data_IF_109814505858
#
_entry.id   IF_109814505858
#
_cell.length_a   1.000
_cell.length_b   1.000
_cell.length_c   1.000
_cell.angle_alpha   90.00
_cell.angle_beta   90.00
_cell.angle_gamma   90.00
#
_symmetry.space_group_name_H-M   'P 1'
#
loop_
_entity.id
_entity.type
_entity.pdbx_description
1 polymer ?
#
# COMPACT_ATOMS: atom_id res chain seq x y z
N UNK A 1 -6.46 5.13 25.82
CA UNK A 1 -7.72 5.00 24.74
C UNK A 1 -7.01 3.25 24.28
N UNK A 2 -8.37 2.12 24.29
CA UNK A 2 -7.98 1.43 23.66
C UNK A 2 -8.16 0.83 22.46
N UNK A 3 -7.47 0.65 21.42
CA UNK A 3 -7.13 0.21 20.05
C UNK A 3 -7.48 -1.23 19.74
N UNK A 4 -8.54 -1.25 19.22
CA UNK A 4 -9.19 -2.48 18.34
C UNK A 4 -9.21 -2.74 17.11
N UNK A 5 -8.26 -3.71 16.50
CA UNK A 5 -8.53 -3.42 15.25
C UNK A 5 -9.36 -4.94 14.46
N UNK A 6 -10.30 -4.55 13.90
CA UNK A 6 -11.33 -5.32 13.47
C UNK A 6 -11.56 -5.98 12.25
N UNK A 7 -11.72 -7.24 12.45
CA UNK A 7 -12.02 -8.13 11.02
C UNK A 7 -13.05 -9.10 11.44
N UNK A 8 -14.13 -8.96 10.97
CA UNK A 8 -15.67 -9.33 11.19
C UNK A 8 -15.94 -10.21 10.55
N UNK A 9 -14.76 -10.64 9.17
CA UNK A 9 -15.29 -11.86 7.98
C UNK A 9 -14.13 -12.99 8.88
N UNK A 10 -13.77 -12.90 9.65
CA UNK A 10 -12.80 -13.92 9.97
C UNK A 10 -12.48 -14.84 11.43
N UNK A 11 -13.10 -16.04 11.03
CA UNK A 11 -13.45 -16.75 12.01
C UNK A 11 -12.45 -17.57 12.75
N UNK A 12 -11.18 -17.57 12.92
CA UNK A 12 -9.68 -18.22 13.79
C UNK A 12 -9.07 -17.12 13.95
N UNK A 13 -9.57 -15.78 14.65
CA UNK A 13 -8.56 -14.70 15.37
C UNK A 13 -7.63 -15.61 15.87
N UNK A 14 -7.99 -16.39 16.97
CA UNK A 14 -6.97 -17.08 17.54
C UNK A 14 -5.65 -17.21 16.76
N UNK A 15 -6.12 -18.45 15.67
CA UNK A 15 -4.78 -18.69 14.77
C UNK A 15 -4.12 -17.18 13.86
N UNK A 16 -5.21 -16.19 13.67
CA UNK A 16 -4.13 -15.18 12.78
C UNK A 16 -3.39 -14.61 13.83
N UNK A 17 -3.46 -14.23 15.27
CA UNK A 17 -3.05 -13.67 16.49
C UNK A 17 -1.46 -14.25 16.73
N UNK A 18 -1.61 -15.62 15.72
CA UNK A 18 0.08 -16.54 15.98
C UNK A 18 0.94 -16.12 14.66
N UNK A 19 0.67 -15.38 13.44
CA UNK A 19 1.27 -15.17 12.46
C UNK A 19 1.76 -14.79 12.72
N UNK A 20 3.15 -14.74 12.09
CA UNK A 20 4.04 -13.43 11.43
C UNK A 20 4.07 -13.30 10.08
N UNK A 21 3.75 -11.83 9.89
CA UNK A 21 3.81 -11.58 8.41
C UNK A 21 4.97 -11.88 7.56
N UNK A 22 6.13 -11.77 7.89
CA UNK A 22 7.34 -12.24 6.61
C UNK A 22 7.55 -13.60 6.78
N UNK A 23 6.95 -14.41 7.70
CA UNK A 23 7.03 -16.04 7.46
C UNK A 23 5.81 -16.33 6.81
N UNK A 24 4.42 -16.15 7.13
CA UNK A 24 3.34 -16.42 6.69
C UNK A 24 2.87 -15.51 5.48
N UNK A 25 3.51 -15.14 4.87
CA UNK A 25 3.24 -13.90 3.87
C UNK A 25 2.29 -14.25 2.98
N UNK A 26 2.26 -15.67 2.33
CA UNK A 26 1.13 -16.35 1.82
C UNK A 26 -0.51 -15.82 2.82
N UNK A 27 -0.59 -15.07 3.78
CA UNK A 27 -1.75 -15.40 4.36
C UNK A 27 -2.81 -13.55 4.16
N UNK A 28 -1.22 -13.36 3.70
CA UNK A 28 -1.61 -11.53 3.65
C UNK A 28 -2.02 -11.26 2.22
N UNK A 29 -2.79 -11.72 1.54
CA UNK A 29 -2.77 -11.75 0.16
C UNK A 29 -4.33 -10.73 0.04
N UNK A 30 -5.03 -10.64 1.19
CA UNK A 30 -6.52 -9.63 0.80
C UNK A 30 -6.25 -8.62 1.62
N UNK A 31 -6.66 -7.32 1.09
CA UNK A 31 -6.79 -6.55 1.25
C UNK A 31 -6.89 -6.14 3.39
N UNK A 32 -7.58 -6.66 3.85
CA UNK A 32 -7.93 -6.27 4.96
C UNK A 32 -6.63 -7.13 5.58
N UNK A 33 -6.19 -8.13 5.30
CA UNK A 33 -4.98 -8.89 5.61
C UNK A 33 -3.73 -8.34 5.83
N UNK A 34 -3.46 -7.72 4.53
CA UNK A 34 -2.46 -6.64 4.24
C UNK A 34 -2.54 -5.31 4.67
N UNK A 35 -3.42 -4.73 5.21
CA UNK A 35 -3.87 -3.32 5.69
C UNK A 35 -4.02 -3.36 7.66
N UNK A 36 -5.14 -4.24 7.53
CA UNK A 36 -5.64 -4.31 9.16
C UNK A 36 -4.57 -5.19 10.05
N UNK A 37 -4.84 -6.82 9.67
CA UNK A 37 -4.07 -7.71 10.21
C UNK A 37 -2.69 -7.17 10.34
N UNK A 38 -2.47 -7.08 8.64
CA UNK A 38 -0.88 -6.59 9.24
C UNK A 38 -0.01 -5.92 10.17
N UNK A 39 -1.27 -4.86 10.58
CA UNK A 39 -0.68 -3.72 11.22
C UNK A 39 -0.69 -4.19 12.54
N UNK A 40 -1.93 -4.70 13.21
CA UNK A 40 -1.96 -5.21 14.05
C UNK A 40 -0.70 -6.19 14.52
N UNK A 41 -0.54 -7.01 13.75
CA UNK A 41 0.64 -7.93 14.19
C UNK A 41 1.83 -7.63 14.55
N UNK A 42 2.45 -6.62 13.76
CA UNK A 42 3.80 -5.59 13.78
C UNK A 42 3.34 -4.83 15.22
N UNK A 43 2.64 -4.12 15.10
CA UNK A 43 2.09 -3.74 16.61
C UNK A 43 2.54 -4.01 17.54
N UNK A 44 1.17 -5.33 18.06
CA UNK A 44 1.32 -6.46 18.95
C UNK A 44 2.82 -7.09 19.06
N UNK A 45 3.70 -7.64 18.12
CA UNK A 45 5.34 -7.78 18.02
C UNK A 45 5.95 -7.24 18.90
N UNK A 46 5.44 -5.22 18.76
CA UNK A 46 6.46 -4.55 19.63
C UNK A 46 6.31 -4.01 20.86
N UNK A 47 5.20 -5.00 21.48
CA UNK A 47 4.31 -4.36 22.21
C UNK A 47 3.71 -3.70 22.86
N UNK A 48 2.66 -3.23 21.48
CA UNK A 48 2.02 -1.85 21.61
C UNK A 48 0.25 -2.60 22.21
N UNK A 49 -0.17 -1.68 22.74
CA UNK A 49 -1.70 -2.24 23.38
C UNK A 49 -2.77 -2.25 22.40
N UNK A 50 -2.59 -3.41 21.51
CA UNK A 50 -3.75 -3.48 20.73
C UNK A 50 -4.44 -4.77 20.63
N UNK A 51 -5.19 -5.06 20.27
CA UNK A 51 -6.18 -5.90 20.50
C UNK A 51 -6.93 -6.13 18.74
N UNK A 52 -7.12 -7.63 18.87
CA UNK A 52 -7.77 -7.62 17.51
C UNK A 52 -9.16 -8.61 17.48
N UNK A 53 -9.89 -8.07 17.17
CA UNK A 53 -11.55 -8.47 17.29
C UNK A 53 -12.25 -8.74 15.71
N UNK A 54 -13.15 -10.07 15.94
CA UNK A 54 -14.54 -10.02 15.01
C UNK A 54 -15.51 -9.53 15.28
N UNK A 55 -16.04 -8.53 16.87
CA UNK A 55 -16.58 -8.31 17.49
C UNK A 55 -16.92 -6.89 17.42
N UNK A 56 -17.92 -6.03 17.62
CA UNK A 56 -17.67 -4.79 17.50
C UNK A 56 -17.52 -3.74 18.56
N UNK A 57 -16.34 -3.38 18.98
CA UNK A 57 -16.10 -2.75 20.04
C UNK A 57 -16.90 -1.64 20.69
N UNK A 58 -17.30 -2.04 21.78
CA UNK A 58 -18.43 -0.86 22.29
C UNK A 58 -17.64 0.99 22.53
N UNK A 59 -16.57 1.02 22.71
CA UNK A 59 -15.60 2.04 22.77
C UNK A 59 -13.89 1.78 22.25
N UNK A 60 -13.82 3.08 22.27
CA UNK A 60 -12.47 3.24 21.86
C UNK A 60 -11.80 3.69 20.45
N UNK A 61 -10.35 3.53 20.17
CA UNK A 61 -10.22 3.46 18.73
C UNK A 61 -10.27 2.28 17.84
N UNK A 62 -11.39 2.01 16.95
CA UNK A 62 -11.94 0.87 15.82
C UNK A 62 -11.37 1.08 14.42
N UNK A 63 -10.04 0.35 14.37
CA UNK A 63 -9.32 0.08 13.28
C UNK A 63 -9.88 -0.91 12.24
N UNK A 64 -10.17 -0.30 10.51
CA UNK A 64 -11.24 -1.50 9.94
C UNK A 64 -10.58 -1.08 8.34
N UNK A 65 -10.80 -1.95 7.43
CA UNK A 65 -10.38 -1.86 6.08
C UNK A 65 -11.72 -1.61 5.57
N UNK A 66 -12.03 -0.25 4.70
CA UNK A 66 -13.34 0.08 3.93
C UNK A 66 -14.09 -0.55 3.31
N UNK A 67 -13.66 -2.20 2.97
CA UNK A 67 -14.84 -2.63 2.71
C UNK A 67 -15.82 -3.44 3.82
N UNK A 68 -15.24 -3.42 5.10
CA UNK A 68 -16.45 -3.43 6.29
C UNK A 68 -17.17 -2.42 6.36
N UNK A 69 -17.63 -1.46 5.48
CA UNK A 69 -18.48 -0.04 5.94
C UNK A 69 -20.33 -0.57 6.10
N UNK A 70 -20.36 -1.43 5.08
CA UNK A 70 -21.67 -1.86 5.43
C UNK A 70 -21.87 -2.68 6.66
N UNK A 71 -20.82 -3.65 6.85
CA UNK A 71 -20.83 -4.46 8.52
C UNK A 71 -20.81 -3.37 9.54
N UNK A 72 -20.07 -2.45 9.72
CA UNK A 72 -20.14 -1.26 11.10
C UNK A 72 -21.44 -0.67 10.94
N UNK A 73 -22.64 -0.32 9.65
CA UNK A 73 -23.61 0.31 9.54
C UNK A 73 -24.66 -0.77 10.22
N UNK A 74 -24.32 -1.98 10.31
CA UNK A 74 -25.11 -3.28 10.40
C UNK A 74 -24.96 -3.24 11.89
N UNK A 75 -23.99 -3.19 12.67
CA UNK A 75 -23.50 -2.71 14.11
C UNK A 75 -23.87 -1.66 15.07
N UNK A 76 -24.29 -0.84 13.98
CA UNK A 76 -24.05 0.83 14.78
C UNK A 76 -24.86 0.92 15.97
N UNK A 77 -25.44 0.19 16.67
CA UNK A 77 -25.76 0.22 17.74
C UNK A 77 -25.00 -0.02 19.29
N UNK A 78 -23.87 -0.92 18.99
CA UNK A 78 -22.83 -1.43 19.29
C UNK A 78 -21.52 -0.51 19.56
N UNK A 79 -21.27 0.05 18.63
CA UNK A 79 -20.29 1.31 18.01
C UNK A 79 -20.44 3.13 18.34
N UNK A 80 -21.86 2.44 19.10
CA UNK A 80 -22.19 4.36 19.32
C UNK A 80 -20.81 5.16 20.29
N UNK A 81 -19.91 4.66 20.99
CA UNK A 81 -19.04 5.31 21.72
C UNK A 81 -17.56 5.02 21.06
N UNK A 82 -17.64 4.42 20.05
CA UNK A 82 -16.26 3.87 19.17
C UNK A 82 -15.66 5.27 18.30
N UNK A 83 -14.92 5.31 18.42
CA UNK A 83 -14.26 6.29 17.14
C UNK A 83 -13.75 5.20 16.06
N UNK A 84 -14.08 5.53 14.90
CA UNK A 84 -13.71 4.65 13.75
C UNK A 84 -12.86 5.56 13.05
N UNK A 85 -11.61 4.15 12.88
CA UNK A 85 -10.30 4.95 12.08
C UNK A 85 -10.51 3.70 10.67
N UNK A 86 -10.67 4.49 9.70
CA UNK A 86 -10.96 3.74 8.49
C UNK A 86 -10.18 3.95 7.64
N UNK A 87 -8.98 2.39 7.54
CA UNK A 87 -8.04 2.29 6.27
C UNK A 87 -8.64 2.00 5.08
N UNK A 88 -8.40 3.08 4.00
CA UNK A 88 -8.55 2.79 2.75
C UNK A 88 -8.39 1.92 2.25
N UNK A 89 -7.10 1.47 1.74
CA UNK A 89 -6.58 0.44 1.12
C UNK A 89 -6.98 1.57 -0.28
N UNK A 90 -6.90 0.53 -1.06
CA UNK A 90 -7.28 0.86 -2.80
C UNK A 90 -8.74 1.31 -3.39
N UNK A 91 -9.64 0.87 -2.08
CA UNK A 91 -10.94 1.43 -2.12
C UNK A 91 -11.33 2.48 -2.30
N UNK A 92 -12.78 2.95 -2.03
CA UNK A 92 -13.50 4.51 -1.75
C UNK A 92 -13.43 4.50 -0.42
N UNK A 93 -13.41 5.69 -0.18
CA UNK A 93 -13.24 6.39 1.12
C UNK A 93 -14.51 5.78 2.17
N UNK A 94 -13.82 5.57 3.48
CA UNK A 94 -14.34 4.90 3.99
C UNK A 94 -15.19 6.12 5.10
N UNK A 95 -16.80 6.60 4.40
CA UNK A 95 -17.31 7.94 4.38
C UNK A 95 -18.26 7.56 6.46
N UNK A 96 -18.04 6.12 6.61
CA UNK A 96 -18.57 5.98 8.47
C UNK A 96 -17.39 6.29 9.32
N UNK A 97 -15.98 6.71 8.87
CA UNK A 97 -15.25 6.83 9.75
C UNK A 97 -14.99 8.29 10.57
N UNK A 98 -14.73 8.28 11.59
CA UNK A 98 -14.52 9.46 12.03
C UNK A 98 -13.10 10.24 11.20
N UNK A 99 -11.71 9.19 11.52
CA UNK A 99 -10.87 9.17 10.87
C UNK A 99 -10.47 8.28 9.60
N UNK A 100 -9.47 8.93 8.37
CA UNK A 100 -9.60 7.97 8.09
C UNK A 100 -7.45 7.94 7.58
N UNK A 101 -7.40 6.46 7.38
CA UNK A 101 -5.53 6.47 7.22
C UNK A 101 -5.70 6.09 5.91
N UNK A 102 -4.78 7.22 4.75
CA UNK A 102 -4.54 7.35 3.16
C UNK A 102 -3.06 6.84 2.78
N UNK A 103 -3.12 5.77 1.89
CA UNK A 103 -1.93 5.54 1.58
C UNK A 103 -0.73 6.92 0.45
N UNK A 104 -1.47 7.73 -0.05
CA UNK A 104 -0.93 8.88 -0.01
C UNK A 104 -0.93 10.12 0.61
N UNK A 105 -0.02 10.46 1.11
CA UNK A 105 0.53 11.72 2.30
C UNK A 105 -0.29 12.67 1.54
N UNK A 106 -0.53 13.48 -0.04
CA UNK A 106 -0.78 14.13 -0.94
C UNK A 106 -2.45 14.48 -0.30
N UNK A 107 -3.12 13.95 0.58
CA UNK A 107 -4.42 14.37 0.52
C UNK A 107 -4.94 14.17 1.84
N UNK A 108 -3.41 13.73 3.14
CA UNK A 108 -3.65 14.30 4.30
C UNK A 108 -3.55 16.31 4.72
N UNK A 109 -4.87 15.86 5.86
CA UNK A 109 -5.17 16.98 5.88
C UNK A 109 -4.65 17.21 7.23
N UNK A 110 -4.42 16.49 8.27
CA UNK A 110 -3.92 16.17 9.69
C UNK A 110 -4.78 16.37 10.99
N UNK A 111 -6.40 16.12 9.98
CA UNK A 111 -7.58 16.71 10.99
C UNK A 111 -8.67 15.09 10.62
N UNK A 112 -8.54 14.77 9.72
CA UNK A 112 -9.61 13.68 9.57
C UNK A 112 -8.81 12.55 8.87
N UNK A 113 -7.99 13.21 8.13
CA UNK A 113 -7.21 12.20 6.73
C UNK A 113 -5.64 12.28 7.14
N UNK A 114 -5.19 10.95 7.35
CA UNK A 114 -3.54 10.97 7.72
C UNK A 114 -3.29 10.24 6.98
N UNK A 115 -2.36 10.20 6.67
CA UNK A 115 -1.17 9.40 6.08
C UNK A 115 -0.55 8.50 6.82
N UNK A 116 -0.39 7.50 6.57
CA UNK A 116 1.00 6.21 7.08
C UNK A 116 1.03 5.55 6.02
N UNK A 117 2.35 5.58 5.36
CA UNK A 117 2.39 4.72 4.48
C UNK A 117 2.36 3.28 4.52
N UNK A 118 1.81 2.33 3.29
CA UNK A 118 1.48 1.09 3.19
C UNK A 118 3.01 0.27 3.83
N UNK A 119 2.20 -1.00 4.30
CA UNK A 119 3.61 -1.72 4.70
C UNK A 119 4.29 -2.23 3.48
N UNK A 120 5.45 -2.85 3.39
CA UNK A 120 5.93 -3.27 2.52
C UNK A 120 5.83 -5.17 2.01
N UNK A 121 5.56 -5.08 1.21
CA UNK A 121 5.71 -6.88 0.83
C UNK A 121 5.63 -7.78 1.90
N UNK A 122 4.98 -8.00 2.53
CA UNK A 122 5.53 -9.30 3.62
C UNK A 122 5.92 -10.76 3.15
N UNK A 123 7.21 -11.15 3.91
CA UNK A 123 8.14 -11.83 3.27
C UNK A 123 9.10 -11.91 1.93
N UNK A 124 9.35 -10.09 1.84
CA UNK A 124 10.26 -9.58 1.03
C UNK A 124 11.46 -9.98 1.15
N UNK A 125 12.00 -10.87 -0.28
CA UNK A 125 13.42 -11.08 -0.32
C UNK A 125 14.66 -10.50 -1.19
N UNK A 126 15.29 -9.22 -0.49
CA UNK A 126 16.30 -8.66 -1.16
C UNK A 126 16.57 -8.89 -2.52
N UNK A 127 17.05 -8.40 -3.67
CA UNK A 127 18.23 -8.80 -4.61
C UNK A 127 19.32 -9.52 -4.45
N UNK A 128 19.56 -10.55 -4.61
CA UNK A 128 20.97 -11.22 -4.42
C UNK A 128 22.43 -10.05 -4.96
N UNK A 129 22.95 -9.90 -3.90
CA UNK A 129 24.23 -8.88 -4.03
C UNK A 129 25.24 -9.49 -4.89
N UNK A 130 24.78 -10.91 -5.41
CA UNK A 130 26.28 -11.50 -6.20
C UNK A 130 25.72 -11.51 -8.21
N UNK A 131 24.78 -11.02 -8.08
CA UNK A 131 24.19 -10.49 -9.54
C UNK A 131 25.21 -8.87 -9.76
N UNK A 132 25.39 -8.51 -8.70
CA UNK A 132 26.37 -7.57 -9.62
C UNK A 132 25.40 -6.31 -10.36
N UNK A 133 26.24 -5.51 -11.15
CA UNK A 133 25.91 -4.18 -11.62
C UNK A 133 25.29 -4.77 -13.19
N UNK A 134 24.81 -5.66 -13.36
CA UNK A 134 24.12 -6.55 -14.79
C UNK A 134 22.92 -6.57 -14.65
N UNK A 135 22.58 -6.08 -15.72
CA UNK A 135 20.36 -6.13 -15.77
C UNK A 135 20.55 -7.43 -16.81
N UNK A 136 20.39 -8.35 -15.88
CA UNK A 136 19.76 -9.08 -17.02
C UNK A 136 18.10 -9.75 -16.97
N UNK A 137 17.16 -9.45 -16.04
CA UNK A 137 15.66 -9.62 -15.51
C UNK A 137 14.99 -8.05 -15.12
N UNK A 138 14.57 -8.40 -16.37
CA UNK A 138 12.99 -6.89 -15.91
C UNK A 138 11.88 -7.66 -15.81
N UNK A 139 11.31 -7.54 -14.34
CA UNK A 139 10.15 -7.76 -13.80
C UNK A 139 8.99 -6.95 -13.86
N UNK A 140 7.80 -7.65 -14.03
CA UNK A 140 6.63 -7.38 -13.38
C UNK A 140 5.86 -7.82 -12.29
N UNK A 141 5.54 -7.24 -10.91
CA UNK A 141 4.92 -7.57 -9.88
C UNK A 141 3.32 -7.22 -9.55
N UNK A 142 2.51 -7.98 -9.45
CA UNK A 142 1.31 -7.42 -9.14
C UNK A 142 0.25 -7.89 -10.23
N UNK A 143 -0.90 -7.46 -9.83
CA UNK A 143 -2.12 -7.85 -11.47
C UNK A 143 -2.32 -7.34 -12.22
N UNK A 144 -2.57 -8.17 -13.01
CA UNK A 144 -2.78 -8.10 -14.69
C UNK A 144 -2.91 -6.50 -14.98
N UNK A 145 -4.40 -6.16 -14.79
CA UNK A 145 -4.98 -5.33 -15.18
C UNK A 145 -4.43 -3.97 -14.82
N UNK A 146 -3.37 -3.96 -14.08
CA UNK A 146 -2.14 -2.46 -13.63
C UNK A 146 -1.07 -2.62 -14.17
N UNK A 147 -1.28 -3.50 -15.47
CA UNK A 147 -0.06 -3.36 -16.55
C UNK A 147 -0.60 -2.96 -17.42
N UNK A 148 -0.46 -2.07 -18.31
CA UNK A 148 -0.91 -1.82 -20.06
C UNK A 148 -0.16 -2.72 -20.73
N UNK A 149 -1.25 -2.87 -21.23
CA UNK A 149 -1.60 -4.52 -22.28
C UNK A 149 0.13 -4.40 -22.56
N UNK A 150 0.38 -3.36 -23.55
CA UNK A 150 1.74 -3.02 -24.33
C UNK A 150 2.77 -3.75 -23.68
N UNK A 151 3.46 -3.70 -22.31
CA UNK A 151 4.25 -4.47 -21.93
C UNK A 151 3.76 -6.16 -22.08
N UNK A 152 2.86 -6.63 -22.45
CA UNK A 152 2.51 -8.39 -22.59
C UNK A 152 2.78 -7.92 -23.95
N UNK A 153 2.65 -7.41 -24.94
CA UNK A 153 2.85 -7.89 -26.48
C UNK A 153 4.22 -7.94 -27.29
N UNK A 154 4.38 -8.43 -28.44
CA UNK A 154 5.41 -8.61 -29.53
C UNK A 154 6.62 -7.61 -29.05
N UNK A 155 6.05 -6.53 -29.13
CA UNK A 155 6.70 -5.38 -29.43
C UNK A 155 8.06 -4.99 -27.97
N UNK A 156 7.01 -5.20 -26.71
CA UNK A 156 8.17 -5.03 -25.43
C UNK A 156 9.37 -6.38 -25.26
N UNK A 157 8.19 -8.25 -25.60
CA UNK A 157 8.33 -9.18 -25.28
C UNK A 157 9.76 -9.46 -26.73
N UNK A 158 10.04 -9.27 -27.84
CA UNK A 158 11.18 -9.07 -28.63
C UNK A 158 12.04 -7.70 -28.61
N UNK A 159 12.10 -6.94 -27.69
CA UNK A 159 12.72 -5.95 -27.66
C UNK A 159 13.87 -6.33 -26.12
N UNK A 160 13.18 -7.17 -25.30
CA UNK A 160 13.99 -7.29 -24.38
C UNK A 160 14.58 -8.55 -24.61
N UNK A 161 13.65 -9.63 -25.11
CA UNK A 161 14.74 -11.07 -25.98
C UNK A 161 16.04 -10.65 -27.55
N UNK A 162 16.03 -9.57 -28.19
CA UNK A 162 16.80 -8.94 -28.64
C UNK A 162 18.03 -8.58 -27.76
N UNK A 163 17.59 -8.10 -26.94
CA UNK A 163 19.13 -7.57 -25.68
C UNK A 163 19.52 -8.85 -24.91
N UNK A 164 19.16 -9.84 -24.60
CA UNK A 164 19.25 -11.31 -24.16
C UNK A 164 18.47 -10.93 -22.75
N UNK A 165 17.24 -10.16 -22.25
CA UNK A 165 16.84 -9.87 -21.16
C UNK A 165 15.53 -10.77 -20.76
N UNK A 166 15.34 -11.15 -19.80
CA UNK A 166 14.44 -12.41 -19.74
C UNK A 166 13.55 -10.95 -19.27
N UNK A 167 11.85 -11.90 -19.38
CA UNK A 167 10.82 -10.92 -18.99
C UNK A 167 10.03 -11.87 -17.81
N UNK A 168 10.07 -11.60 -16.20
CA UNK A 168 9.43 -12.02 -15.36
C UNK A 168 8.11 -11.28 -15.42
N UNK A 169 7.28 -11.81 -15.93
CA UNK A 169 5.67 -11.54 -15.86
C UNK A 169 4.80 -12.34 -14.54
N UNK A 170 5.17 -11.83 -13.35
CA UNK A 170 4.81 -12.17 -11.93
C UNK A 170 3.39 -11.70 -12.10
N UNK A 171 2.63 -11.63 -12.93
CA UNK A 171 1.34 -10.77 -12.84
C UNK A 171 0.14 -12.49 -12.45
N UNK A 172 -0.70 -11.77 -11.76
CA UNK A 172 -2.18 -12.42 -11.31
C UNK A 172 -3.43 -12.21 -12.37
N UNK A 173 -3.84 -12.98 -12.75
CA UNK A 173 -5.22 -12.77 -12.99
C UNK A 173 -6.53 -12.55 -11.40
N UNK A 174 -7.09 -11.47 -11.92
CA UNK A 174 -8.20 -11.38 -10.19
C UNK A 174 -9.82 -12.30 -10.73
N UNK A 175 -9.26 -13.64 -10.45
CA UNK A 175 -10.20 -14.59 -10.58
C UNK A 175 -11.12 -15.15 -9.25
N UNK A 176 -11.43 -14.25 -8.31
CA UNK A 176 -12.79 -14.28 -7.44
C UNK A 176 -11.91 -14.33 -5.93
N UNK A 177 -12.42 -14.81 -4.94
CA UNK A 177 -11.97 -15.32 -3.51
C UNK A 177 -11.13 -16.05 -3.39
N UNK A 178 -11.08 -17.51 -4.60
CA UNK A 178 -10.05 -18.28 -4.32
C UNK A 178 -8.85 -18.83 -5.53
N UNK A 179 -7.86 -17.12 -5.54
CA UNK A 179 -6.66 -16.85 -6.27
C UNK A 179 -5.67 -17.80 -5.42
N UNK A 180 -5.24 -18.95 -5.17
CA UNK A 180 -4.44 -19.44 -4.88
C UNK A 180 -3.04 -18.97 -5.32
N UNK A 181 -2.86 -18.25 -6.53
CA UNK A 181 -2.20 -17.85 -7.32
C UNK A 181 -1.12 -17.28 -7.08
N UNK A 182 -0.60 -16.61 -5.49
CA UNK A 182 0.49 -16.11 -4.72
C UNK A 182 1.19 -16.48 -5.08
N UNK A 183 1.44 -18.37 -5.66
CA UNK A 183 2.67 -18.64 -6.37
C UNK A 183 3.35 -17.72 -7.20
N UNK A 184 3.59 -16.59 -7.32
CA UNK A 184 3.57 -15.85 -8.18
C UNK A 184 5.13 -14.61 -7.15
N UNK A 185 5.76 -15.05 -6.55
CA UNK A 185 6.76 -14.62 -5.86
C UNK A 185 6.87 -12.78 -6.05
N UNK A 186 5.29 -12.67 -5.19
CA UNK A 186 5.68 -10.87 -5.77
C UNK A 186 6.44 -10.33 -4.64
N UNK A 187 7.08 -11.10 -3.44
CA UNK A 187 7.54 -10.74 -2.66
C UNK A 187 9.24 -11.04 -2.65
N UNK A 188 9.52 -11.96 -3.77
CA UNK A 188 11.00 -12.23 -4.09
C UNK A 188 10.96 -11.67 -5.05
N UNK A 189 12.23 -10.45 -4.79
CA UNK A 189 12.99 -9.93 -5.87
C UNK A 189 14.86 -10.20 -5.70
N UNK A 190 15.44 -11.73 -5.38
CA UNK A 190 16.28 -12.11 -5.53
C UNK A 190 16.55 -12.23 -6.77
N UNK A 191 16.05 -12.58 -7.91
CA UNK A 191 16.82 -12.81 -9.46
C UNK A 191 16.42 -11.06 -9.96
N UNK A 192 15.81 -10.30 -9.69
CA UNK A 192 15.13 -8.85 -10.43
C UNK A 192 16.13 -7.88 -10.22
N UNK A 193 16.41 -7.61 -11.35
CA UNK A 193 17.25 -6.50 -11.59
C UNK A 193 16.77 -4.91 -11.99
N UNK A 194 15.57 -4.98 -12.55
CA UNK A 194 14.78 -3.83 -12.73
C UNK A 194 13.33 -4.45 -12.76
N UNK A 195 12.15 -3.61 -11.98
CA UNK A 195 11.21 -3.54 -12.23
C UNK A 195 10.39 -2.60 -13.11
N UNK A 196 9.32 -2.89 -14.06
CA UNK A 196 8.53 -2.25 -15.11
C UNK A 196 7.41 -2.20 -14.70
N UNK A 197 6.48 -0.63 -14.04
CA UNK A 197 5.03 -0.98 -13.56
C UNK A 197 4.65 0.39 -14.16
N UNK A 198 4.11 0.23 -15.11
CA UNK A 198 3.23 1.55 -15.94
C UNK A 198 1.63 1.09 -15.74
N UNK A 199 0.71 1.51 -15.16
CA UNK A 199 -0.82 1.17 -15.18
C UNK A 199 -1.12 1.82 -16.60
N UNK A 200 -2.55 0.92 -16.96
CA UNK A 200 -3.23 1.91 -17.98
C UNK A 200 -3.40 3.54 -17.49
N UNK A 201 -3.32 4.46 -18.36
CA UNK A 201 -3.63 6.25 -18.08
C UNK A 201 -5.41 6.53 -17.76
N UNK A 202 -4.28 7.52 -16.83
CA UNK A 202 -5.35 8.19 -16.41
C UNK A 202 -5.59 9.55 -15.50
N UNK A 203 -6.13 9.93 -15.83
CA UNK A 203 -6.18 11.95 -15.81
C UNK A 203 -5.70 12.22 -14.51
N UNK A 204 -6.49 11.48 -13.74
CA UNK A 204 -6.36 11.64 -11.96
C UNK A 204 -4.85 10.77 -11.70
N UNK A 205 -4.60 10.40 -12.84
CA UNK A 205 -2.83 9.75 -12.08
C UNK A 205 -2.83 8.83 -10.61
N UNK A 206 -4.45 7.85 -10.79
CA UNK A 206 -4.75 6.67 -9.55
C UNK A 206 -4.41 7.26 -8.02
N UNK A 207 -4.98 8.18 -7.86
CA UNK A 207 -5.05 8.92 -6.24
C UNK A 207 -5.52 7.96 -5.47
N UNK A 208 -6.03 6.92 -5.66
CA UNK A 208 -6.27 5.56 -4.68
C UNK A 208 -5.19 4.34 -4.30
N UNK A 209 -3.98 4.34 -5.00
CA UNK A 209 -3.02 3.34 -5.39
C UNK A 209 -2.20 3.81 -4.43
N UNK A 210 -1.46 2.42 -3.87
CA UNK A 210 -0.58 3.08 -2.87
C UNK A 210 1.10 2.81 -3.46
N UNK A 211 2.00 3.38 -2.97
CA UNK A 211 3.66 3.51 -3.66
C UNK A 211 4.11 1.71 -3.07
N UNK A 212 3.39 1.08 -3.06
CA UNK A 212 4.23 -0.78 -2.50
C UNK A 212 5.13 -0.76 -3.56
N UNK A 213 4.86 -0.81 -4.79
CA UNK A 213 5.87 -1.30 -5.92
C UNK A 213 7.14 -0.25 -5.94
N UNK A 214 7.08 0.90 -5.58
CA UNK A 214 8.32 1.58 -5.21
C UNK A 214 9.15 1.28 -4.17
N UNK A 215 8.43 1.72 -3.43
CA UNK A 215 8.85 0.87 -1.70
C UNK A 215 9.53 -0.39 -1.75
N UNK A 216 8.66 -1.56 -2.42
CA UNK A 216 9.28 -2.64 -2.45
C UNK A 216 10.92 -2.68 -3.35
N UNK A 217 10.69 -2.23 -4.54
CA UNK A 217 11.62 -1.97 -5.31
C UNK A 217 13.30 -1.22 -4.29
N UNK A 218 12.76 -0.27 -3.55
CA UNK A 218 14.13 0.44 -2.80
C UNK A 218 14.66 -0.48 -1.95
N UNK A 219 13.27 -1.31 -1.35
CA UNK A 219 13.94 -2.25 -0.05
C UNK A 219 14.52 -3.41 -0.51
N UNK A 220 14.25 -4.05 -1.55
CA UNK A 220 14.85 -5.32 -2.88
C UNK A 220 15.89 -4.64 -3.19
N UNK A 221 16.50 -3.16 -3.29
CA UNK A 221 17.47 -2.46 -4.08
C UNK A 221 17.59 -2.79 -5.12
N UNK A 222 16.36 -2.53 -6.12
CA UNK A 222 16.22 -3.03 -7.75
C UNK A 222 15.83 -1.58 -7.93
N UNK A 223 16.02 -1.24 -8.77
CA UNK A 223 15.87 0.27 -9.67
C UNK A 223 14.30 0.14 -10.09
N UNK A 224 13.54 1.04 -10.50
CA UNK A 224 12.69 0.71 -10.78
C UNK A 224 11.81 2.01 -11.79
N UNK A 225 10.74 1.66 -13.28
CA UNK A 225 10.68 2.32 -14.02
C UNK A 225 9.33 2.30 -13.69
N UNK A 226 8.51 3.49 -13.70
CA UNK A 226 7.33 3.62 -12.85
C UNK A 226 6.22 4.57 -13.69
N UNK A 227 4.83 4.36 -13.98
CA UNK A 227 4.23 5.09 -14.27
C UNK A 227 3.96 6.58 -13.73
N UNK A 228 3.25 7.50 -14.08
CA UNK A 228 3.10 9.33 -13.37
C UNK A 228 2.34 9.04 -12.46
N UNK A 229 2.24 7.85 -11.55
CA UNK A 229 1.15 8.44 -10.34
C UNK A 229 1.53 8.93 -9.25
N UNK A 230 0.80 9.73 -8.22
CA UNK A 230 0.43 10.41 -7.23
C UNK A 230 1.56 9.67 -6.16
N UNK A 231 1.73 8.37 -5.93
CA UNK A 231 1.88 7.70 -5.23
C UNK A 231 3.52 7.67 -4.95
N UNK A 232 4.03 7.15 -6.59
CA UNK A 232 5.44 7.11 -6.09
C UNK A 232 5.97 9.34 -6.95
N UNK A 233 5.37 9.72 -7.30
CA UNK A 233 5.71 11.10 -7.57
C UNK A 233 5.98 11.94 -6.19
N UNK A 234 4.61 12.00 -4.93
CA UNK A 234 5.10 12.40 -3.73
C UNK A 234 6.19 11.94 -2.79
N UNK A 235 6.82 10.37 -3.14
CA UNK A 235 7.72 10.30 -2.73
C UNK A 235 9.15 10.74 -3.58
N UNK A 236 8.92 10.92 -4.04
CA UNK A 236 10.42 11.20 -5.28
C UNK A 236 11.10 12.61 -4.61
N UNK A 237 12.61 12.32 -4.65
CA UNK A 237 13.37 13.42 -3.93
C UNK A 237 14.67 13.82 -4.76
N UNK A 238 14.85 12.47 -5.81
CA UNK A 238 15.83 12.18 -6.34
C UNK A 238 15.73 11.99 -7.88
N UNK A 239 15.98 12.27 -9.04
CA UNK A 239 16.19 11.45 -10.13
C UNK A 239 16.61 10.18 -10.39
N UNK A 240 17.58 9.51 -9.42
CA UNK A 240 17.76 8.07 -9.29
C UNK A 240 17.06 7.47 -8.29
N UNK A 241 15.34 8.22 -7.60
CA UNK A 241 14.65 7.55 -6.87
C UNK A 241 13.96 6.24 -7.62
N UNK A 242 13.33 6.71 -8.75
CA UNK A 242 12.96 5.70 -10.18
C UNK A 242 12.89 6.97 -11.32
N UNK A 243 12.64 5.99 -12.44
CA UNK A 243 12.80 6.65 -13.94
C UNK A 243 11.06 6.43 -14.51
N UNK A 244 10.45 7.60 -14.62
CA UNK A 244 9.09 8.12 -14.92
C UNK A 244 8.51 7.55 -16.42
N UNK A 245 8.20 6.49 -16.67
CA UNK A 245 7.48 6.40 -18.02
C UNK A 245 6.36 6.08 -18.18
N UNK A 246 5.50 6.58 -19.47
CA UNK A 246 4.25 6.82 -19.64
C UNK A 246 3.53 5.03 -20.25
N UNK A 247 4.82 4.77 -21.32
CA UNK A 247 4.74 4.11 -21.65
C UNK A 247 5.78 3.17 -22.41
N UNK A 248 5.70 2.56 -23.54
CA UNK A 248 6.72 1.46 -23.74
C UNK A 248 7.70 2.46 -24.35
N UNK A 249 7.26 3.00 -25.47
CA UNK A 249 8.79 3.75 -26.16
C UNK A 249 9.53 4.29 -24.76
N UNK A 250 9.24 4.86 -24.07
CA UNK A 250 9.63 5.78 -22.80
C UNK A 250 10.43 4.80 -22.42
N UNK A 251 9.65 3.48 -21.85
CA UNK A 251 9.88 2.29 -20.97
C UNK A 251 11.84 1.73 -21.39
N UNK A 252 11.64 1.09 -22.70
CA UNK A 252 12.42 1.13 -24.15
C UNK A 252 13.22 1.69 -23.86
N UNK A 253 13.41 3.11 -24.16
CA UNK A 253 14.31 4.02 -23.90
C UNK A 253 15.16 4.47 -22.56
N UNK A 254 14.33 3.94 -21.17
CA UNK A 254 15.01 4.06 -20.36
C UNK A 254 15.79 3.16 -19.79
N UNK A 255 15.37 1.36 -20.12
CA UNK A 255 16.11 0.70 -20.37
C UNK A 255 17.35 0.64 -21.36
N UNK A 256 17.56 1.15 -22.29
CA UNK A 256 18.37 1.10 -23.32
C UNK A 256 19.83 2.27 -22.36
N UNK A 257 18.88 3.28 -22.30
CA UNK A 257 19.97 4.25 -21.30
C UNK A 257 20.88 3.56 -20.09
N UNK A 258 20.03 2.37 -19.58
CA UNK A 258 20.13 2.23 -18.15
C UNK A 258 21.73 0.81 -18.84
N UNK A 259 21.22 -0.01 -19.82
CA UNK A 259 22.43 -0.73 -20.23
C UNK A 259 23.77 -0.12 -20.76
N UNK A 260 23.51 1.24 -21.68
CA UNK A 260 24.63 1.81 -22.10
C UNK A 260 25.81 2.52 -21.52
N UNK A 261 24.88 2.80 -19.82
CA UNK A 261 25.43 3.88 -18.87
C UNK A 261 25.08 2.56 -17.65
N UNK A 262 26.21 1.87 -17.04
CA UNK A 262 26.33 0.94 -15.97
C UNK A 262 26.35 1.98 -15.08
N UNK A 263 27.07 3.30 -14.49
CA UNK A 263 27.53 4.22 -13.60
C UNK A 263 25.84 5.14 -13.01
N UNK A 264 24.84 5.17 -14.04
CA UNK A 264 23.54 5.39 -13.83
C UNK A 264 23.17 4.18 -13.29
N UNK A 265 22.71 3.06 -13.61
CA UNK A 265 22.17 1.66 -13.07
C UNK A 265 23.01 1.53 -11.63
N UNK A 266 24.23 1.84 -11.40
CA UNK A 266 24.93 1.70 -10.21
C UNK A 266 24.34 2.85 -9.16
N UNK A 267 24.43 4.45 -9.77
CA UNK A 267 23.55 5.66 -8.95
C UNK A 267 22.15 4.83 -8.52
N UNK A 268 21.81 4.35 -9.66
CA UNK A 268 20.12 3.96 -8.97
C UNK A 268 19.68 3.10 -8.01
N UNK A 269 20.80 2.15 -7.94
CA UNK A 269 20.70 1.08 -6.96
C UNK A 269 21.00 1.43 -6.00
N UNK A 270 22.51 2.48 -5.66
CA UNK A 270 22.70 2.92 -4.06
C UNK A 270 21.51 4.25 -3.44
N UNK A 271 20.96 4.78 -4.72
CA UNK A 271 19.46 5.82 -4.32
C UNK A 271 18.92 4.54 -3.39
N UNK A 272 18.25 3.46 -4.65
CA UNK A 272 18.00 2.49 -3.91
C UNK A 272 17.96 2.34 -2.13
N UNK A 273 19.40 1.85 -1.44
CA UNK A 273 19.68 1.45 -0.32
C UNK A 273 19.63 2.62 0.35
N UNK A 274 19.58 3.93 -0.20
CA UNK A 274 19.45 5.25 0.79
C UNK A 274 17.88 5.11 1.07
N UNK A 275 16.94 4.53 -0.01
CA UNK A 275 15.67 5.24 0.20
C UNK A 275 15.14 4.03 1.52
N UNK A 276 15.19 2.32 1.12
CA UNK A 276 15.73 1.56 2.19
C UNK A 276 15.75 1.89 3.40
N UNK A 277 17.36 2.60 4.31
CA UNK A 277 17.56 3.06 4.99
C UNK A 277 16.60 3.84 6.39
N UNK A 278 15.95 4.90 4.76
CA UNK A 278 14.55 5.42 5.80
C UNK A 278 13.15 5.11 6.13
N UNK A 279 13.27 3.90 5.17
CA UNK A 279 11.73 2.59 5.44
C UNK A 279 12.20 1.76 6.08
N UNK A 280 12.33 1.72 7.42
CA UNK A 280 12.27 0.18 8.71
C UNK A 280 11.13 0.16 8.87
N UNK A 281 11.01 -1.53 9.27
CA UNK A 281 9.81 -1.48 10.20
C UNK A 281 9.77 -0.70 11.49
N UNK A 282 10.33 -0.11 12.09
CA UNK A 282 10.71 0.69 13.27
C UNK A 282 9.89 2.01 12.78
N UNK A 283 10.12 2.73 11.97
CA UNK A 283 9.73 3.70 10.83
C UNK A 283 8.16 3.58 11.24
N UNK A 284 7.61 2.30 10.37
CA UNK A 284 5.91 2.12 10.20
C UNK A 284 5.51 2.08 11.47
N UNK A 285 6.25 1.27 12.49
CA UNK A 285 5.72 0.80 13.65
C UNK A 285 5.42 2.07 14.82
N UNK A 286 6.35 3.30 14.43
CA UNK A 286 6.63 4.85 14.87
C UNK A 286 5.07 5.45 14.32
N UNK A 287 5.53 5.76 12.97
CA UNK A 287 4.49 5.95 12.24
C UNK A 287 2.96 5.94 12.45
N UNK A 288 2.42 4.23 13.30
CA UNK A 288 1.19 4.04 13.44
C UNK A 288 1.28 4.18 15.05
N UNK A 289 2.25 4.37 15.71
CA UNK A 289 2.34 4.43 17.34
C UNK A 289 1.88 5.33 17.69
N UNK A 290 2.92 6.78 17.03
CA UNK A 290 2.35 8.22 16.72
C UNK A 290 0.53 8.35 16.66
N UNK A 291 0.04 8.02 15.79
CA UNK A 291 -1.40 7.99 14.93
C UNK A 291 -2.40 7.44 16.18
N UNK A 292 -1.87 6.26 16.14
CA UNK A 292 -3.26 5.85 17.23
C UNK A 292 -2.52 6.16 18.72
N UNK A 293 -1.84 6.17 19.24
CA UNK A 293 -1.56 6.55 20.84
C UNK A 293 -1.56 7.87 21.25
N UNK A 294 -1.33 8.94 20.17
CA UNK A 294 -1.06 10.81 20.26
C UNK A 294 -2.21 11.01 19.69
N UNK A 295 -1.81 10.91 18.47
CA UNK A 295 -2.70 11.84 17.67
C UNK A 295 -4.28 11.98 17.74
N UNK A 296 -4.78 10.23 17.19
CA UNK A 296 -6.33 10.32 17.33
C UNK A 296 -6.68 10.11 18.97
N UNK A 297 -6.31 10.17 19.89
CA UNK A 297 -6.25 10.22 21.39
C UNK A 297 -6.47 11.99 21.45
N UNK A 298 -5.67 12.44 20.88
CA UNK A 298 -5.94 14.37 21.05
C UNK A 298 -7.07 14.77 20.67
N UNK A 299 -7.51 14.44 19.29
CA UNK A 299 -8.54 14.63 18.31
C UNK A 299 -10.10 14.13 18.78
N UNK A 300 -9.58 12.75 19.50
CA UNK A 300 -10.94 11.95 19.92
C UNK A 300 -12.09 12.84 20.48
N UNK A 301 -11.98 14.01 21.62
CA UNK A 301 -12.88 14.80 22.36
C UNK A 301 -13.49 15.65 21.09
N UNK A 302 -13.00 16.06 20.12
CA UNK A 302 -13.38 17.30 19.68
C UNK A 302 -14.38 16.31 18.65
N UNK A 303 -14.25 14.86 18.21
CA UNK A 303 -15.11 14.15 17.14
C UNK A 303 -16.15 13.70 17.69
N UNK A 304 -16.34 13.49 19.64
CA UNK A 304 -17.53 12.80 20.20
C UNK A 304 -18.40 14.85 19.93
N UNK A 305 -17.75 15.69 20.85
CA UNK A 305 -18.46 16.63 20.41
C UNK A 305 -19.14 16.96 18.88
N UNK A 306 -18.89 16.75 18.04
CA UNK A 306 -18.92 17.16 17.18
C UNK A 306 -20.12 15.91 16.60
N UNK A 307 -22.06 17.17 16.82
CA UNK A 307 -23.10 17.13 15.85
C UNK A 307 -23.08 15.75 14.91
N UNK A 308 -21.93 15.75 13.97
CA UNK A 308 -21.98 14.53 13.16
C UNK A 308 -21.51 13.23 13.80
N UNK A 309 -20.73 13.71 14.68
CA UNK A 309 -20.77 11.92 15.67
C UNK A 309 -21.88 11.35 16.15
N UNK A 310 -22.56 11.82 16.35
CA UNK A 310 -23.71 12.03 17.36
C UNK A 310 -24.98 11.29 16.42
N UNK A 311 -24.83 11.84 15.00
CA UNK A 311 -26.23 11.13 14.38
C UNK A 311 -25.95 8.96 13.75
N UNK A 312 -26.62 8.70 13.87
CA UNK A 312 -26.47 7.02 13.03
C UNK A 312 -25.67 7.05 12.19
N UNK A 313 -25.06 6.01 12.30
CA UNK A 313 -23.49 5.49 11.06
C UNK A 313 -23.93 5.56 10.09
N UNK A 314 -25.21 5.50 9.68
CA UNK A 314 -25.71 5.48 8.59
C UNK A 314 -26.28 6.91 7.70
N UNK A 315 -25.84 8.17 8.72
CA UNK A 315 -26.42 9.39 8.22
C UNK A 315 -24.84 10.14 7.78
N UNK A 316 -23.92 9.17 8.64
CA UNK A 316 -22.91 9.64 8.47
C UNK A 316 -22.12 9.54 7.17
N UNK A 317 -22.17 8.54 6.78
CA UNK A 317 -21.77 8.42 5.05
C UNK A 317 -22.49 9.10 4.02
N UNK A 318 -23.69 9.81 4.14
CA UNK A 318 -24.02 10.74 2.90
C UNK A 318 -23.38 12.19 3.38
N UNK A 319 -23.91 12.53 4.58
CA UNK A 319 -23.63 13.77 5.00
C UNK A 319 -21.60 14.32 4.92
N UNK A 320 -20.88 13.53 4.78
CA UNK A 320 -19.55 12.92 4.71
C UNK A 320 -18.82 13.36 2.98
N UNK A 321 -19.83 12.57 2.29
CA UNK A 321 -19.97 12.33 0.85
C UNK A 321 -20.27 13.65 0.24
N UNK A 322 -20.99 14.65 0.59
CA UNK A 322 -21.66 15.73 -0.24
C UNK A 322 -20.39 17.06 -0.08
N UNK A 323 -19.77 17.01 1.45
CA UNK A 323 -18.52 17.68 1.56
C UNK A 323 -17.15 17.14 0.54
N UNK A 324 -17.30 16.09 0.53
CA UNK A 324 -16.02 15.62 -0.04
C UNK A 324 -15.70 15.93 -1.33
N UNK A 325 -16.76 15.90 -2.63
CA UNK A 325 -16.48 16.45 -4.02
C UNK A 325 -16.07 17.56 -4.06
N UNK A 326 -16.35 18.58 -2.88
CA UNK A 326 -16.02 19.76 -3.11
C UNK A 326 -14.57 20.09 -2.50
N UNK A 327 -13.82 19.10 -2.02
CA UNK A 327 -12.46 19.33 -1.46
C UNK A 327 -11.46 18.68 -2.25
N UNK A 328 -11.54 17.87 -3.33
CA UNK A 328 -11.20 17.24 -3.65
C UNK A 328 -9.72 18.01 -4.90
N UNK A 329 -9.28 19.50 -4.39
CA UNK A 329 -8.10 20.00 -4.83
C UNK A 329 -7.09 19.59 -4.03
N UNK A 330 -5.62 19.29 -5.44
CA UNK A 330 -4.68 19.31 -5.21
C UNK A 330 -4.11 20.03 -4.37
N UNK A 331 -3.67 20.22 -3.03
CA UNK A 331 -2.78 21.60 -2.61
C UNK A 331 -1.65 21.82 -3.45
N UNK A 332 -1.62 23.18 -4.41
CA UNK A 332 -0.79 23.86 -5.35
C UNK A 332 0.83 23.39 -4.20
#
# INVERSE_FOLDING_TARGET
>A
MRVSFLLPDETDLAGLRRLDPDRHHEQFKRGERSWVLQTYLRLAAAGRPVELTGEPPADGLVVFHSKHRKWLIAHAGALRRAILVGIRGDLHAPLVADFEVLQNGWFADGRRLFHVPHWPQPGLLARDPARGDAIRRVAYKGFARNLTAEFRERRWLGYLAARGLEWEYGAAEFAGPATDDLRLGWHDFRCVDLIVAVRPPSRRLHPGKPATKLINAWLAGVPALLGPEIAYRQLRRSPFDYSEVRGIDQAIAAVERLLADPALYRAMRKQCGTRAAEMTPASWIEAWSDLLFTTLPALAEEVRESPLHRLPLALRAPLRGTGRWMRWRPAR
#
